data_IF_110247820080
#
_entry.id   IF_110247820080
#
_cell.length_a   1.000
_cell.length_b   1.000
_cell.length_c   1.000
_cell.angle_alpha   90.00
_cell.angle_beta   90.00
_cell.angle_gamma   90.00
#
_symmetry.space_group_name_H-M   'P 1'
#
loop_
_entity.id
_entity.type
_entity.pdbx_description
1 polymer ?
#
# COMPACT_ATOMS: atom_id res chain seq x y z
N UNK A 1 85.98 0.03 37.39
CA UNK A 1 86.10 -1.49 37.07
C UNK A 1 85.00 -2.17 37.61
N UNK A 2 84.85 -2.60 35.94
CA UNK A 2 84.32 -4.67 36.29
C UNK A 2 83.04 -4.23 37.04
N UNK A 3 81.44 -4.49 36.15
CA UNK A 3 80.99 -5.38 35.16
C UNK A 3 80.14 -6.66 36.19
N UNK A 4 78.93 -7.34 36.23
CA UNK A 4 78.26 -7.97 36.17
C UNK A 4 76.84 -8.21 35.80
N UNK A 5 76.85 -8.60 34.61
CA UNK A 5 75.19 -8.76 34.26
C UNK A 5 75.16 -10.22 34.54
N UNK A 6 73.48 -10.64 34.49
CA UNK A 6 72.89 -11.88 33.23
C UNK A 6 71.78 -12.44 34.66
N UNK A 7 70.79 -12.27 34.81
CA UNK A 7 69.60 -12.43 33.55
C UNK A 7 68.41 -13.02 34.17
N UNK A 8 67.15 -12.27 33.08
CA UNK A 8 65.89 -13.42 33.04
C UNK A 8 64.96 -13.98 33.92
N UNK A 9 63.90 -13.03 33.53
CA UNK A 9 63.03 -13.88 34.30
C UNK A 9 60.87 -12.89 34.26
N UNK A 10 60.57 -13.43 32.83
CA UNK A 10 59.52 -12.16 32.71
C UNK A 10 58.63 -12.93 33.50
N UNK A 11 57.73 -11.34 33.88
CA UNK A 11 55.89 -11.49 33.85
C UNK A 11 55.43 -10.64 33.55
N UNK A 12 55.03 -10.04 32.52
CA UNK A 12 54.08 -9.08 32.18
C UNK A 12 52.80 -9.45 32.86
N UNK A 13 52.03 -8.27 33.36
CA UNK A 13 50.49 -8.60 33.37
C UNK A 13 50.05 -6.89 33.47
N UNK A 14 49.83 -6.74 31.99
CA UNK A 14 49.41 -5.50 32.05
C UNK A 14 47.68 -5.71 31.89
N UNK A 15 47.35 -4.90 33.24
CA UNK A 15 45.89 -4.25 33.40
C UNK A 15 45.72 -2.88 33.36
N UNK A 16 45.26 -2.40 32.07
CA UNK A 16 44.79 -1.35 31.46
C UNK A 16 43.76 -0.89 31.99
N UNK A 17 43.59 0.02 32.79
CA UNK A 17 42.39 0.63 33.59
C UNK A 17 41.59 1.37 32.21
N UNK A 18 40.41 0.57 32.29
CA UNK A 18 39.87 0.91 30.54
C UNK A 18 39.30 2.59 30.19
N UNK A 19 39.92 3.36 29.62
CA UNK A 19 39.70 4.41 29.10
C UNK A 19 38.25 3.73 28.19
N UNK A 20 36.95 4.44 28.58
CA UNK A 20 35.75 4.37 27.71
C UNK A 20 36.18 6.09 26.91
N UNK A 21 35.98 5.29 25.11
CA UNK A 21 36.30 6.11 24.73
C UNK A 21 34.65 6.92 24.39
N UNK A 22 35.03 8.29 24.36
CA UNK A 22 33.73 9.31 24.85
C UNK A 22 33.30 9.27 23.17
N UNK A 23 32.13 8.56 22.38
CA UNK A 23 31.63 8.23 21.44
C UNK A 23 31.81 9.62 20.74
N UNK A 24 32.41 10.58 20.14
CA UNK A 24 32.07 11.77 19.25
C UNK A 24 30.46 11.12 18.29
N UNK A 25 29.65 12.15 19.05
CA UNK A 25 28.42 12.59 18.21
C UNK A 25 28.84 12.53 16.70
N UNK A 26 28.35 11.16 16.22
CA UNK A 26 28.38 11.01 14.67
C UNK A 26 27.15 11.66 14.20
N UNK A 27 27.47 13.46 14.23
CA UNK A 27 26.57 14.13 13.39
C UNK A 27 26.12 13.23 11.74
N UNK A 28 24.77 13.24 12.30
CA UNK A 28 24.35 12.55 11.34
C UNK A 28 24.40 13.39 9.86
N UNK A 29 24.77 12.97 9.05
CA UNK A 29 25.04 13.15 7.70
C UNK A 29 23.74 12.21 7.47
N UNK A 30 22.63 12.61 7.16
CA UNK A 30 21.97 12.19 6.34
C UNK A 30 21.98 11.95 4.85
N UNK A 31 22.68 10.95 4.39
CA UNK A 31 22.64 10.49 3.07
C UNK A 31 21.77 11.40 2.36
N UNK A 32 21.59 12.28 1.77
CA UNK A 32 20.51 13.30 0.70
C UNK A 32 20.02 12.11 0.27
N UNK A 33 18.55 12.09 0.15
CA UNK A 33 17.85 10.98 -0.62
C UNK A 33 18.02 11.27 -2.17
N UNK A 34 18.21 10.43 -2.46
CA UNK A 34 18.55 10.07 -4.31
C UNK A 34 17.39 10.68 -4.50
N UNK A 35 17.05 11.43 -5.28
CA UNK A 35 15.23 11.93 -6.40
C UNK A 35 15.94 12.11 -7.70
N UNK A 36 15.33 11.11 -8.85
CA UNK A 36 15.32 10.96 -10.23
C UNK A 36 14.55 11.07 -11.25
N UNK A 37 14.66 11.20 -12.04
CA UNK A 37 12.97 11.22 -13.18
C UNK A 37 13.54 10.31 -14.30
N UNK A 38 12.36 9.30 -14.70
CA UNK A 38 13.22 8.66 -16.46
C UNK A 38 11.96 8.64 -17.03
N UNK A 39 12.03 8.84 -18.81
CA UNK A 39 11.23 8.70 -19.52
C UNK A 39 11.56 7.58 -19.86
N UNK A 40 10.30 6.74 -20.31
CA UNK A 40 10.07 4.89 -20.69
C UNK A 40 9.10 4.55 -21.74
N UNK A 41 9.36 3.72 -21.93
CA UNK A 41 7.96 2.80 -22.67
C UNK A 41 7.91 2.00 -22.18
N UNK A 42 6.79 1.55 -21.61
CA UNK A 42 6.04 0.22 -21.10
C UNK A 42 4.70 -0.13 -21.86
N UNK A 43 4.86 -1.31 -22.96
CA UNK A 43 4.37 -1.81 -23.38
C UNK A 43 4.15 -0.89 -25.14
N UNK A 44 4.78 -0.40 -25.26
CA UNK A 44 4.38 0.82 -26.56
C UNK A 44 3.74 1.91 -26.19
N UNK A 45 3.50 1.85 -24.75
CA UNK A 45 2.83 3.50 -24.13
C UNK A 45 4.41 4.50 -23.75
N UNK A 46 4.47 5.57 -23.88
CA UNK A 46 5.06 6.61 -23.34
C UNK A 46 4.73 6.37 -21.26
N UNK A 47 5.76 6.43 -20.62
CA UNK A 47 5.25 6.76 -19.43
C UNK A 47 6.65 7.55 -18.80
N UNK A 48 6.25 8.28 -17.67
CA UNK A 48 7.30 8.87 -16.82
C UNK A 48 7.58 8.49 -15.35
N UNK A 49 8.44 8.39 -15.16
CA UNK A 49 8.54 7.57 -13.75
C UNK A 49 9.63 8.73 -12.88
N UNK A 50 9.05 8.82 -11.87
CA UNK A 50 9.58 9.51 -10.63
C UNK A 50 10.21 8.53 -9.59
N UNK A 51 11.91 8.59 -9.40
CA UNK A 51 12.65 7.23 -8.57
C UNK A 51 13.25 7.97 -7.14
N UNK A 52 12.73 7.62 -6.52
CA UNK A 52 13.63 7.86 -5.16
C UNK A 52 14.46 6.37 -4.57
N UNK A 53 16.05 6.64 -4.17
CA UNK A 53 16.85 6.31 -4.08
C UNK A 53 17.16 5.10 -4.86
N UNK A 54 16.58 4.93 -6.58
CA UNK A 54 16.94 4.33 -7.55
C UNK A 54 15.38 3.41 -7.34
N UNK A 55 14.55 3.85 -6.47
CA UNK A 55 13.33 3.07 -6.71
C UNK A 55 11.77 3.62 -7.26
N UNK A 56 11.19 3.23 -8.03
CA UNK A 56 10.50 3.98 -8.83
C UNK A 56 9.20 3.52 -7.93
N UNK A 57 8.55 5.34 -7.71
CA UNK A 57 7.76 5.88 -6.11
C UNK A 57 6.28 6.43 -6.94
N UNK A 58 6.56 6.77 -8.06
CA UNK A 58 5.68 7.13 -9.15
C UNK A 58 5.24 6.93 -10.31
N UNK A 59 4.51 6.04 -11.24
CA UNK A 59 4.51 6.02 -12.23
C UNK A 59 3.20 7.01 -12.98
N UNK A 60 3.68 7.70 -13.75
CA UNK A 60 2.89 8.70 -14.41
C UNK A 60 2.92 7.89 -15.97
N UNK A 61 1.50 7.45 -16.45
CA UNK A 61 0.70 7.31 -17.34
C UNK A 61 0.21 7.63 -18.81
N UNK A 62 -0.63 8.64 -18.33
CA UNK A 62 -0.95 10.05 -18.94
C UNK A 62 -0.49 11.35 -19.21
N UNK A 63 -0.32 11.78 -20.77
CA UNK A 63 -0.44 12.85 -20.55
C UNK A 63 -1.26 14.06 -19.98
N UNK A 64 -1.05 15.58 -19.52
CA UNK A 64 -2.10 16.32 -19.17
C UNK A 64 -1.66 17.49 -19.71
N UNK A 65 -2.19 18.36 -20.63
CA UNK A 65 -2.12 19.12 -21.45
C UNK A 65 -1.11 19.03 -22.32
N UNK A 66 -0.36 19.73 -22.93
CA UNK A 66 1.25 19.29 -23.86
C UNK A 66 2.27 18.64 -22.88
N UNK A 67 2.24 18.52 -21.69
CA UNK A 67 3.09 17.90 -20.95
C UNK A 67 3.37 16.01 -20.89
N UNK A 68 4.27 15.73 -21.39
CA UNK A 68 4.17 14.08 -22.03
C UNK A 68 4.19 13.53 -20.27
N UNK A 69 4.01 12.35 -20.09
CA UNK A 69 4.59 11.76 -19.18
C UNK A 69 5.74 11.69 -18.28
N UNK A 70 6.81 12.04 -18.85
CA UNK A 70 8.53 12.04 -18.76
C UNK A 70 8.67 13.12 -18.38
N UNK A 71 7.68 14.29 -19.27
CA UNK A 71 8.34 15.71 -18.47
C UNK A 71 7.53 16.06 -17.17
N UNK A 72 6.17 15.43 -16.68
CA UNK A 72 5.92 15.73 -15.26
C UNK A 72 6.59 14.70 -14.50
N UNK A 73 7.38 13.93 -15.05
CA UNK A 73 7.64 12.95 -13.97
C UNK A 73 8.97 14.02 -13.46
N UNK A 74 9.43 14.30 -14.40
CA UNK A 74 10.75 15.44 -14.26
C UNK A 74 10.15 16.89 -13.36
N UNK A 75 9.39 17.46 -13.36
CA UNK A 75 8.42 18.51 -12.75
C UNK A 75 8.29 17.53 -11.51
N UNK A 76 7.43 16.50 -11.44
CA UNK A 76 7.53 15.96 -9.86
C UNK A 76 8.93 15.57 -8.90
N UNK A 77 9.40 15.27 -9.59
CA UNK A 77 11.23 14.47 -9.00
C UNK A 77 11.86 16.15 -8.98
N UNK A 78 11.50 17.26 -9.64
CA UNK A 78 12.03 18.55 -9.32
C UNK A 78 11.56 18.91 -7.86
N UNK A 79 10.06 18.71 -7.65
CA UNK A 79 9.73 19.58 -6.87
C UNK A 79 9.94 18.93 -5.37
N UNK A 80 10.46 17.03 -5.45
CA UNK A 80 10.74 16.56 -4.38
C UNK A 80 11.64 17.12 -4.53
N UNK A 81 12.80 17.42 -4.87
CA UNK A 81 14.43 17.56 -4.47
C UNK A 81 14.19 18.63 -3.84
N UNK A 82 13.54 19.76 -4.52
CA UNK A 82 13.22 20.89 -3.30
C UNK A 82 12.49 20.93 -1.98
N UNK A 83 11.98 19.78 -1.80
CA UNK A 83 10.69 19.55 -0.63
C UNK A 83 12.16 18.70 0.28
N UNK A 84 13.23 17.92 -0.34
CA UNK A 84 14.40 17.48 0.24
C UNK A 84 15.20 18.46 0.56
N UNK A 85 15.60 19.73 -0.09
CA UNK A 85 16.96 20.43 0.20
C UNK A 85 16.22 21.36 1.60
N UNK A 86 15.08 21.50 1.29
CA UNK A 86 13.98 22.47 2.43
C UNK A 86 13.82 21.87 3.99
N UNK A 87 14.42 20.04 3.57
CA UNK A 87 14.29 19.48 5.14
C UNK A 87 13.30 18.81 5.60
N UNK A 88 12.18 18.93 4.44
CA UNK A 88 10.50 18.93 4.40
C UNK A 88 9.92 17.67 3.89
N UNK A 89 11.13 16.77 3.16
CA UNK A 89 10.56 15.15 2.53
C UNK A 89 10.81 14.14 3.85
N UNK A 90 9.90 14.03 4.54
CA UNK A 90 10.23 13.13 5.78
C UNK A 90 8.75 11.88 5.29
N UNK A 91 8.97 10.81 5.73
CA UNK A 91 7.83 9.93 5.84
C UNK A 91 6.68 9.97 6.20
N UNK A 92 6.86 10.83 7.12
CA UNK A 92 5.27 11.25 7.88
C UNK A 92 4.71 12.06 7.59
N UNK A 93 5.71 13.16 6.67
CA UNK A 93 4.88 14.17 5.94
C UNK A 93 4.41 14.01 4.75
N UNK A 94 4.41 12.76 3.98
CA UNK A 94 3.92 12.79 2.89
C UNK A 94 2.49 11.99 3.27
N UNK A 95 1.54 13.03 2.46
CA UNK A 95 0.19 13.00 2.58
C UNK A 95 -0.65 12.37 1.05
N UNK A 96 -1.96 12.47 1.50
CA UNK A 96 -2.77 12.19 0.57
C UNK A 96 -4.29 13.00 0.88
N UNK A 97 -4.75 14.08 -0.28
CA UNK A 97 -5.53 15.03 -0.01
C UNK A 97 -6.29 14.84 -0.99
N UNK A 98 -7.74 15.48 -1.09
CA UNK A 98 -8.59 15.62 -2.39
C UNK A 98 -8.58 17.14 -2.04
N UNK A 99 -8.79 18.21 -3.50
CA UNK A 99 -9.17 19.28 -3.67
C UNK A 99 -10.70 19.04 -5.04
N UNK A 100 -11.52 19.45 -4.49
CA UNK A 100 -12.76 19.78 -5.58
C UNK A 100 -12.75 17.72 -6.57
N UNK A 101 -13.12 17.29 -5.82
CA UNK A 101 -12.76 15.41 -6.03
C UNK A 101 -12.00 15.02 -6.68
N UNK A 102 -10.58 16.11 -6.88
CA UNK A 102 -8.96 15.24 -7.35
C UNK A 102 -8.31 14.99 -6.04
N UNK A 103 -7.67 13.74 -6.12
CA UNK A 103 -7.16 13.23 -5.34
C UNK A 103 -5.54 13.95 -5.39
N UNK A 104 -4.72 14.77 -4.48
CA UNK A 104 -3.84 15.52 -4.41
C UNK A 104 -2.47 14.41 -3.92
N UNK A 105 -1.11 14.51 -4.11
CA UNK A 105 -0.23 14.09 -3.80
C UNK A 105 0.48 14.66 -2.95
N UNK A 106 0.75 15.29 -1.73
CA UNK A 106 0.84 16.16 -0.59
C UNK A 106 2.26 15.82 0.31
N UNK A 107 3.14 17.02 0.24
CA UNK A 107 4.19 16.27 1.10
C UNK A 107 4.06 17.70 1.89
N UNK A 108 4.11 17.35 3.55
CA UNK A 108 4.11 18.80 4.31
C UNK A 108 3.27 19.97 4.01
N UNK A 109 2.37 19.01 3.31
CA UNK A 109 0.84 20.00 2.92
C UNK A 109 1.34 20.60 1.43
N UNK A 110 2.02 20.75 1.03
CA UNK A 110 2.48 21.01 -0.33
C UNK A 110 2.26 20.01 -1.54
N UNK A 111 1.27 20.50 -2.82
CA UNK A 111 1.16 19.43 -3.48
C UNK A 111 2.39 19.14 -4.61
N UNK A 112 2.18 18.23 -4.45
CA UNK A 112 3.22 17.25 -5.48
C UNK A 112 2.83 16.94 -6.66
N UNK A 113 1.67 16.29 -6.65
CA UNK A 113 0.97 16.34 -7.83
C UNK A 113 -0.21 15.86 -7.87
N UNK A 114 -0.73 15.87 -8.81
CA UNK A 114 -2.64 15.29 -9.18
C UNK A 114 -2.70 14.44 -9.69
N UNK A 115 -3.42 13.97 -9.08
CA UNK A 115 -4.24 12.44 -9.75
C UNK A 115 -4.88 12.38 -10.66
N UNK A 116 -4.89 12.59 -12.30
CA UNK A 116 -6.28 12.63 -12.51
C UNK A 116 -7.03 11.07 -12.82
N UNK A 117 -8.41 11.19 -12.88
CA UNK A 117 -9.11 9.91 -13.49
C UNK A 117 -8.50 9.13 -14.99
N UNK A 118 -8.07 10.13 -15.91
CA UNK A 118 -7.47 8.65 -16.54
C UNK A 118 -6.42 7.61 -16.11
N UNK A 119 -5.58 8.46 -15.73
CA UNK A 119 -4.55 7.92 -15.47
C UNK A 119 -4.36 6.57 -14.41
N UNK A 120 -5.78 6.80 -13.18
CA UNK A 120 -6.05 6.13 -12.45
C UNK A 120 -6.88 4.98 -13.63
N UNK A 121 -7.93 5.46 -14.35
CA UNK A 121 -8.33 4.53 -15.33
C UNK A 121 -7.26 3.68 -15.81
N UNK A 122 -6.74 3.90 -16.67
CA UNK A 122 -5.14 3.35 -17.21
C UNK A 122 -4.21 2.13 -16.26
N UNK A 123 -4.76 2.62 -15.01
CA UNK A 123 -4.27 1.37 -14.01
C UNK A 123 -5.23 0.65 -13.49
N UNK A 124 -6.05 0.52 -13.79
CA UNK A 124 -7.83 -0.06 -13.44
C UNK A 124 -8.09 0.30 -11.89
N UNK A 125 -8.32 1.60 -11.45
CA UNK A 125 -7.92 2.21 -9.88
C UNK A 125 -8.57 3.10 -9.98
N UNK A 126 -8.66 3.62 -8.58
CA UNK A 126 -9.52 4.84 -8.08
C UNK A 126 -8.07 5.97 -8.58
N UNK A 127 -8.69 7.61 -8.16
CA UNK A 127 -7.47 8.39 -8.25
C UNK A 127 -6.70 8.72 -6.93
N UNK A 128 -8.02 8.19 -5.40
CA UNK A 128 -7.77 8.29 -4.46
C UNK A 128 -6.63 7.15 -3.95
N UNK A 129 -6.95 5.99 -4.48
CA UNK A 129 -5.89 4.53 -4.65
C UNK A 129 -5.21 4.57 -5.27
N UNK A 130 -4.84 5.48 -6.22
CA UNK A 130 -3.64 5.34 -6.64
C UNK A 130 -2.93 6.57 -6.08
N UNK A 131 -3.08 7.44 -5.76
CA UNK A 131 -2.67 8.76 -4.79
C UNK A 131 -2.20 7.98 -3.41
N UNK A 132 -2.59 7.25 -2.73
CA UNK A 132 -2.70 6.15 -1.63
C UNK A 132 -1.01 5.09 -1.69
N UNK A 133 -1.49 4.48 -3.36
CA UNK A 133 0.00 3.83 -3.51
C UNK A 133 1.13 4.52 -4.02
N UNK A 134 0.79 5.97 -4.21
CA UNK A 134 2.07 6.46 -4.27
C UNK A 134 2.72 6.72 -2.86
N UNK A 135 1.52 7.96 -1.97
CA UNK A 135 2.12 7.98 -0.62
C UNK A 135 2.86 7.05 -0.15
N UNK A 136 2.43 5.50 -0.18
CA UNK A 136 2.80 4.51 0.34
C UNK A 136 3.92 4.18 -0.02
N UNK A 137 4.65 4.20 -1.32
CA UNK A 137 5.65 4.03 -2.53
C UNK A 137 6.88 5.04 -2.08
N UNK A 138 6.32 6.51 -1.98
CA UNK A 138 7.53 7.61 -1.04
C UNK A 138 7.72 7.27 0.10
N UNK A 139 6.99 6.91 0.69
CA UNK A 139 7.27 6.91 2.13
C UNK A 139 8.32 5.32 2.40
N UNK A 140 8.02 4.40 2.06
CA UNK A 140 8.92 3.36 1.74
C UNK A 140 10.30 3.53 0.95
N UNK A 141 10.37 4.40 -0.10
CA UNK A 141 11.79 4.74 -0.84
C UNK A 141 12.39 5.63 0.67
N UNK A 142 11.71 6.44 0.91
CA UNK A 142 12.59 7.47 1.92
C UNK A 142 12.70 6.50 3.33
N UNK A 143 12.40 5.63 3.90
CA UNK A 143 12.29 5.32 5.22
C UNK A 143 14.13 3.91 4.26
N UNK A 144 14.06 4.29 3.14
CA UNK A 144 15.24 3.13 2.94
C UNK A 144 14.46 1.62 2.50
N UNK A 145 13.34 1.51 2.43
CA UNK A 145 12.24 -0.09 2.70
C UNK A 145 12.47 -0.07 0.86
N UNK A 146 12.44 -1.39 0.71
CA UNK A 146 12.02 -1.71 -0.75
C UNK A 146 10.66 -1.17 -1.64
N UNK A 147 10.33 -0.03 -2.16
CA UNK A 147 9.43 0.25 -3.22
C UNK A 147 9.38 -1.09 -4.37
N UNK A 148 8.22 -1.18 -4.40
CA UNK A 148 8.08 -2.60 -5.05
C UNK A 148 8.42 -3.71 -5.36
N UNK A 149 8.99 -4.35 -4.01
CA UNK A 149 9.44 -5.64 -4.03
C UNK A 149 8.17 -5.96 -3.25
N UNK A 150 7.55 -7.31 -3.68
CA UNK A 150 6.34 -7.91 -3.05
C UNK A 150 6.22 -7.50 -1.96
N UNK A 151 5.85 -6.65 -0.81
CA UNK A 151 4.63 -6.76 -0.11
C UNK A 151 3.72 -7.09 -1.01
N UNK A 152 3.04 -7.91 -0.64
CA UNK A 152 1.66 -7.96 -1.56
C UNK A 152 0.96 -7.80 -0.28
N UNK A 153 0.71 -6.09 -1.41
CA UNK A 153 -0.82 -5.83 -1.39
C UNK A 153 -1.65 -7.47 -1.85
N UNK A 154 -1.15 -8.40 -1.80
CA UNK A 154 -2.69 -9.05 -1.06
C UNK A 154 -3.40 -7.96 -0.90
N UNK A 155 -4.26 -7.23 -1.83
CA UNK A 155 -5.66 -7.52 -1.47
C UNK A 155 -5.77 -8.82 -0.72
N UNK A 156 -5.71 -8.80 0.57
CA UNK A 156 -5.52 -10.10 1.45
C UNK A 156 -6.98 -10.70 1.19
N UNK A 157 -6.79 -11.94 0.05
CA UNK A 157 -8.24 -12.26 -0.34
C UNK A 157 -8.11 -13.40 0.51
N UNK A 158 -9.32 -12.91 1.54
CA UNK A 158 -9.64 -13.36 3.12
C UNK A 158 -10.61 -14.33 2.63
N UNK A 159 -11.03 -15.44 3.69
CA UNK A 159 -12.45 -15.88 3.81
C UNK A 159 -12.52 -15.29 4.72
N UNK A 160 -14.46 -15.47 4.89
CA UNK A 160 -15.10 -15.60 6.02
C UNK A 160 -16.59 -16.14 6.09
N UNK A 161 -16.71 -16.47 7.26
CA UNK A 161 -17.90 -17.18 7.02
C UNK A 161 -19.08 -16.24 7.38
N UNK A 162 -19.93 -16.37 6.97
CA UNK A 162 -21.12 -15.18 7.38
C UNK A 162 -22.22 -15.86 7.16
N UNK A 163 -23.53 -15.83 7.84
CA UNK A 163 -25.12 -16.24 7.95
C UNK A 163 -25.68 -16.13 6.50
N UNK A 164 -26.44 -17.19 6.21
CA UNK A 164 -27.22 -17.18 4.96
C UNK A 164 -28.32 -16.56 5.59
N UNK A 165 -29.10 -15.67 4.70
CA UNK A 165 -30.97 -15.28 5.28
C UNK A 165 -31.50 -15.48 4.04
N UNK A 166 -32.57 -15.75 4.14
CA UNK A 166 -33.62 -16.09 3.15
C UNK A 166 -34.20 -14.79 2.99
N UNK A 167 -34.16 -14.58 1.84
CA UNK A 167 -34.96 -12.99 1.16
C UNK A 167 -36.43 -13.77 0.81
N UNK A 168 -37.14 -12.84 1.89
CA UNK A 168 -39.07 -12.63 2.23
C UNK A 168 -39.18 -13.05 3.65
N UNK A 169 -38.21 -14.20 4.09
CA UNK A 169 -38.62 -14.55 5.58
C UNK A 169 -37.87 -13.97 6.37
N UNK A 170 -36.75 -13.70 6.16
CA UNK A 170 -35.58 -13.14 7.23
C UNK A 170 -35.27 -14.45 7.88
N UNK A 171 -35.40 -15.33 8.05
CA UNK A 171 -34.61 -16.46 8.61
C UNK A 171 -33.16 -17.05 8.21
N UNK A 172 -32.48 -17.21 9.63
CA UNK A 172 -31.35 -17.80 9.18
C UNK A 172 -31.60 -19.43 9.17
N UNK A 173 -30.87 -19.40 7.53
CA UNK A 173 -31.07 -20.76 7.03
C UNK A 173 -29.67 -21.63 7.12
N UNK A 174 -28.73 -21.04 7.43
CA UNK A 174 -27.43 -21.84 7.23
C UNK A 174 -26.29 -20.68 7.34
N UNK A 175 -25.09 -21.09 6.83
CA UNK A 175 -23.77 -20.42 6.64
C UNK A 175 -23.16 -20.12 5.84
N UNK A 176 -22.34 -19.44 4.97
CA UNK A 176 -22.08 -19.12 3.64
C UNK A 176 -20.28 -18.95 3.95
N UNK A 177 -19.13 -19.93 3.21
CA UNK A 177 -17.98 -19.35 3.23
C UNK A 177 -17.87 -18.14 1.92
N UNK A 178 -17.53 -17.26 2.09
CA UNK A 178 -17.14 -15.94 1.05
C UNK A 178 -15.33 -15.69 1.39
N UNK A 179 -15.80 -15.25 -0.07
CA UNK A 179 -14.07 -15.30 -0.63
C UNK A 179 -14.32 -13.32 -0.95
N UNK A 180 -12.93 -12.88 -1.17
CA UNK A 180 -12.76 -11.70 -1.52
C UNK A 180 -11.67 -10.92 -0.88
N UNK A 181 -11.85 -9.55 -1.36
CA UNK A 181 -10.60 -8.54 -0.71
C UNK A 181 -11.13 -8.16 0.48
N UNK A 182 -9.87 -8.06 1.50
CA UNK A 182 -10.02 -7.78 2.57
C UNK A 182 -11.61 -6.78 3.08
N UNK A 183 -10.81 -5.72 2.82
CA UNK A 183 -12.00 -4.35 2.58
C UNK A 183 -13.30 -4.83 2.18
N UNK A 184 -13.95 -5.10 1.37
CA UNK A 184 -15.01 -5.70 1.00
C UNK A 184 -15.49 -6.72 1.83
N UNK A 185 -14.58 -8.22 2.54
CA UNK A 185 -15.12 -9.25 3.06
C UNK A 185 -15.51 -8.81 4.36
N UNK A 186 -15.00 -7.91 4.63
CA UNK A 186 -14.84 -6.86 6.70
C UNK A 186 -16.42 -6.18 6.16
N UNK A 187 -16.90 -5.79 5.32
CA UNK A 187 -18.13 -5.23 5.02
C UNK A 187 -19.49 -6.76 4.60
N UNK A 188 -18.63 -7.64 4.03
CA UNK A 188 -19.99 -8.64 3.72
C UNK A 188 -20.36 -9.10 5.12
N UNK A 189 -21.46 -8.65 5.63
CA UNK A 189 -22.26 -9.46 7.08
C UNK A 189 -23.47 -10.27 6.39
N UNK A 190 -23.76 -10.56 4.96
CA UNK A 190 -24.40 -11.94 4.88
C UNK A 190 -24.33 -12.66 3.75
N UNK A 191 -25.10 -13.11 3.72
CA UNK A 191 -25.62 -13.53 2.26
C UNK A 191 -26.80 -13.96 2.15
N UNK A 192 -27.33 -13.34 1.31
CA UNK A 192 -29.20 -13.41 0.72
C UNK A 192 -29.18 -14.77 -0.29
N UNK A 193 -30.15 -15.13 0.17
CA UNK A 193 -30.92 -16.71 -0.65
C UNK A 193 -32.12 -16.15 -1.24
N UNK A 194 -32.52 -16.15 -2.43
CA UNK A 194 -32.84 -15.70 -2.96
C UNK A 194 -33.73 -17.51 -3.79
N UNK A 195 -34.79 -17.69 -3.32
CA UNK A 195 -35.39 -19.00 -4.34
C UNK A 195 -36.25 -18.83 -5.10
N UNK A 196 -36.61 -19.65 -6.15
CA UNK A 196 -37.27 -19.46 -7.16
C UNK A 196 -37.42 -20.67 -7.94
N UNK A 197 -38.77 -21.28 -8.02
CA UNK A 197 -39.25 -22.24 -8.87
C UNK A 197 -39.50 -21.68 -10.75
N UNK A 198 -39.00 -22.73 -11.30
CA UNK A 198 -39.20 -22.61 -12.88
C UNK A 198 -39.41 -24.08 -13.26
N UNK A 199 -40.80 -23.53 -13.79
CA UNK A 199 -41.84 -24.56 -14.29
C UNK A 199 -41.95 -26.18 -13.32
N UNK A 200 -42.03 -25.72 -12.20
CA UNK A 200 -42.56 -26.91 -10.73
C UNK A 200 -41.41 -28.01 -11.09
N UNK A 201 -40.44 -27.71 -11.75
CA UNK A 201 -39.09 -29.12 -11.62
C UNK A 201 -38.03 -28.87 -11.62
N UNK A 202 -37.51 -26.72 -11.45
CA UNK A 202 -36.00 -26.54 -11.25
C UNK A 202 -36.24 -25.81 -10.28
N UNK A 203 -35.49 -25.79 -8.94
CA UNK A 203 -35.09 -24.88 -8.05
C UNK A 203 -33.72 -24.22 -7.90
N UNK A 204 -34.08 -23.07 -8.22
CA UNK A 204 -32.93 -21.92 -8.39
C UNK A 204 -32.19 -21.56 -7.06
N UNK A 205 -31.34 -21.63 -6.71
CA UNK A 205 -31.04 -20.49 -5.58
C UNK A 205 -30.02 -19.71 -5.92
N UNK A 206 -30.14 -18.06 -5.58
CA UNK A 206 -29.48 -17.31 -6.17
C UNK A 206 -29.00 -17.08 -4.57
N UNK A 207 -27.37 -16.61 -4.26
CA UNK A 207 -27.04 -16.07 -3.47
C UNK A 207 -25.82 -15.20 -3.84
N UNK A 208 -26.12 -14.16 -2.86
CA UNK A 208 -25.73 -12.75 -3.11
C UNK A 208 -25.27 -12.37 -1.52
N UNK A 209 -23.85 -11.79 -1.61
CA UNK A 209 -23.25 -11.34 -0.53
C UNK A 209 -23.95 -10.03 -0.36
N UNK A 210 -23.84 -9.32 1.47
CA UNK A 210 -24.87 -8.47 1.48
C UNK A 210 -24.08 -7.67 2.69
N UNK A 211 -23.72 -6.33 2.29
CA UNK A 211 -23.30 -5.42 3.55
C UNK A 211 -24.55 -5.19 4.78
N UNK A 212 -25.87 -5.91 4.59
CA UNK A 212 -26.63 -5.75 5.90
C UNK A 212 -27.29 -7.80 6.59
N UNK A 213 -27.84 -7.33 7.56
CA UNK A 213 -27.81 -8.46 8.06
C UNK A 213 -29.32 -8.97 8.75
N UNK A 214 -29.64 -7.42 8.83
CA UNK A 214 -31.23 -7.17 9.16
C UNK A 214 -32.27 -6.08 8.46
N UNK A 215 -33.13 -6.55 8.66
CA UNK A 215 -33.85 -5.69 7.66
C UNK A 215 -33.91 -5.97 6.08
N UNK A 216 -34.47 -7.14 5.78
CA UNK A 216 -34.42 -7.32 3.44
C UNK A 216 -34.97 -6.24 3.17
N UNK A 217 -35.51 -4.80 3.44
CA UNK A 217 -36.02 -3.68 2.51
C UNK A 217 -34.68 -3.41 1.84
N UNK A 218 -33.41 -3.37 2.11
CA UNK A 218 -32.57 -2.51 1.31
C UNK A 218 -31.28 -3.60 1.30
N UNK A 219 -31.11 -4.41 -0.04
CA UNK A 219 -30.27 -5.35 -0.08
C UNK A 219 -29.14 -4.37 -0.94
N UNK A 220 -28.32 -4.31 -0.23
CA UNK A 220 -27.56 -3.70 -0.25
C UNK A 220 -25.62 -4.72 -0.87
N UNK A 221 -25.87 -4.93 -2.26
CA UNK A 221 -24.90 -6.06 -2.44
C UNK A 221 -23.19 -5.47 -2.15
N UNK A 222 -22.61 -6.37 -1.75
CA UNK A 222 -20.94 -6.49 -1.71
C UNK A 222 -20.62 -7.10 -3.05
N UNK A 223 -20.12 -6.09 -4.11
CA UNK A 223 -18.99 -6.41 -5.37
C UNK A 223 -17.71 -7.23 -5.39
N UNK A 224 -17.22 -7.88 -5.85
CA UNK A 224 -16.33 -9.09 -5.45
C UNK A 224 -15.89 -9.68 -4.63
N UNK A 225 -16.95 -10.19 -3.95
CA UNK A 225 -17.11 -11.22 -3.39
C UNK A 225 -17.78 -12.44 -3.60
N UNK A 226 -16.89 -13.13 -3.29
CA UNK A 226 -18.10 -14.39 -4.31
C UNK A 226 -17.88 -16.10 -3.28
N UNK A 227 -19.72 -16.04 -3.43
CA UNK A 227 -19.58 -17.51 -2.23
C UNK A 227 -18.77 -19.09 -2.39
N UNK A 228 -17.75 -19.44 -2.00
CA UNK A 228 -17.21 -20.59 -2.60
C UNK A 228 -17.40 -21.53 -1.29
N UNK A 229 -18.62 -21.52 -0.71
CA UNK A 229 -19.02 -22.93 0.26
C UNK A 229 -20.05 -22.57 1.09
N UNK A 230 -21.34 -23.32 1.48
CA UNK A 230 -22.43 -23.29 1.69
C UNK A 230 -21.97 -24.53 3.05
N UNK A 231 -22.92 -24.19 4.23
CA UNK A 231 -22.58 -25.28 5.04
C UNK A 231 -23.94 -25.11 5.46
N UNK A 232 -25.20 -25.92 5.32
CA UNK A 232 -26.60 -26.13 5.75
C UNK A 232 -26.53 -26.48 7.25
N UNK A 233 -27.28 -25.97 8.00
CA UNK A 233 -27.70 -26.46 8.68
C UNK A 233 -28.66 -27.28 9.22
N UNK A 234 -29.30 -28.86 9.07
CA UNK A 234 -30.49 -29.39 9.62
C UNK A 234 -30.91 -29.02 10.77
N UNK A 235 -31.70 -28.35 11.13
CA UNK A 235 -32.11 -28.11 12.80
C UNK A 235 -33.09 -28.96 12.84
#
# INVERSE_FOLDING_TARGET
MRYGRIGLGALVAVLSGLLIPMALGVAGQQARTRIDSAARTVQGEPVGDVLVNGQVVIRLRSAVGSLSPGERARIVADRLRRLDTEGRLRPETVDVGTVDGTALLLVDGVSVTMVDSRAARAQNTTPLRLATDWRTNLRAALAGERVGGERQTQSQVGQKLVPIISVGSGLRVGAALVAGERDRLDNTRAVAMLETDYRDAVRARLLVPISTSSGLRDLDRVPGVAVIGVADIEL
#
